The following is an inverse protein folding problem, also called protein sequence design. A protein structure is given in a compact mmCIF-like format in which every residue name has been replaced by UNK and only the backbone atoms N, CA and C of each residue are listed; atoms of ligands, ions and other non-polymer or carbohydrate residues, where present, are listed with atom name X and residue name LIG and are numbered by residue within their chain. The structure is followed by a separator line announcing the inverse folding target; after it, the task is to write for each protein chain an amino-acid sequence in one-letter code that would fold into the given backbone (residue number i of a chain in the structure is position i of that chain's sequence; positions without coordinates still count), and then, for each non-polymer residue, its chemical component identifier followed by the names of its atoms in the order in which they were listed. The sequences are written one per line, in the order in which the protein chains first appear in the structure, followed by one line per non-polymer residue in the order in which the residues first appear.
data_IF_188154743092
#
_entry.id   IF_188154743092
#
_cell.length_a   1.000
_cell.length_b   1.000
_cell.length_c   1.000
_cell.angle_alpha   90.00
_cell.angle_beta   90.00
_cell.angle_gamma   90.00
#
_symmetry.space_group_name_H-M   'P 1'
#
loop_
_entity.id
_entity.type
_entity.pdbx_description
1 polymer ?
#
# COMPACT_ATOMS: atom_id res chain seq x y z
N UNK A 1 -17.70 -21.65 32.72
CA UNK A 1 -18.57 -20.18 32.04
C UNK A 1 -18.04 -19.93 30.57
N UNK A 2 -19.18 -19.75 29.46
CA UNK A 2 -19.10 -20.12 28.70
C UNK A 2 -18.28 -18.34 27.78
N UNK A 3 -17.52 -18.37 26.41
CA UNK A 3 -16.66 -17.26 25.89
C UNK A 3 -17.57 -16.83 25.11
N UNK A 4 -19.06 -16.66 25.34
CA UNK A 4 -19.54 -15.92 24.07
C UNK A 4 -19.48 -14.79 23.69
N UNK A 5 -19.01 -13.78 24.99
CA UNK A 5 -18.54 -12.02 24.18
C UNK A 5 -17.17 -12.32 23.57
N UNK A 6 -16.52 -13.15 23.75
CA UNK A 6 -15.59 -13.32 22.79
C UNK A 6 -15.30 -13.50 21.42
N UNK A 7 -16.37 -14.19 21.08
CA UNK A 7 -15.79 -14.45 19.98
C UNK A 7 -17.10 -13.55 18.89
N UNK A 8 -18.46 -12.58 19.83
CA UNK A 8 -19.08 -12.08 18.90
C UNK A 8 -18.14 -10.68 18.66
N UNK A 9 -17.09 -10.69 20.19
CA UNK A 9 -15.95 -9.54 19.90
C UNK A 9 -14.74 -9.26 18.53
N UNK A 10 -14.48 -10.57 18.58
CA UNK A 10 -13.48 -10.84 17.51
C UNK A 10 -14.10 -11.31 15.93
N UNK A 11 -15.35 -11.92 16.01
CA UNK A 11 -16.25 -11.36 14.75
C UNK A 11 -16.32 -9.82 14.43
N UNK A 12 -16.84 -9.10 15.37
CA UNK A 12 -16.79 -7.60 14.77
C UNK A 12 -15.39 -6.96 15.17
N UNK A 13 -14.39 -6.97 15.19
CA UNK A 13 -12.74 -6.97 15.27
C UNK A 13 -12.86 -6.99 13.54
N UNK A 14 -12.74 -8.46 13.16
CA UNK A 14 -12.70 -9.46 12.10
C UNK A 14 -13.41 -8.04 11.03
N UNK A 15 -14.58 -8.33 10.89
CA UNK A 15 -15.37 -7.16 10.01
C UNK A 15 -15.05 -5.37 9.79
N UNK A 16 -14.72 -5.07 10.66
CA UNK A 16 -13.73 -3.63 11.04
C UNK A 16 -12.27 -3.51 10.08
N UNK A 17 -11.78 -5.17 10.29
CA UNK A 17 -10.67 -5.22 9.21
C UNK A 17 -10.92 -5.61 7.99
N UNK A 18 -11.94 -6.66 7.40
CA UNK A 18 -12.76 -7.04 5.79
C UNK A 18 -12.69 -5.47 5.32
N UNK A 19 -13.77 -4.49 5.87
CA UNK A 19 -14.26 -3.29 5.59
C UNK A 19 -12.89 -2.11 5.69
N UNK A 20 -11.97 -2.16 6.12
CA UNK A 20 -10.85 -1.52 5.59
C UNK A 20 -9.74 -1.93 4.42
N UNK A 21 -9.65 -3.33 4.41
CA UNK A 21 -9.30 -4.29 3.17
C UNK A 21 -9.62 -3.87 2.68
N UNK A 22 -11.20 -4.20 2.22
CA UNK A 22 -11.87 -3.27 1.07
C UNK A 22 -11.23 -1.82 0.82
N UNK A 23 -11.12 -0.78 1.43
CA UNK A 23 -10.87 0.62 1.08
C UNK A 23 -9.43 0.50 0.95
N UNK A 24 -8.29 -0.47 1.45
CA UNK A 24 -6.71 -0.53 0.81
C UNK A 24 -7.06 -1.29 -0.58
N UNK A 25 -7.60 -1.82 -0.98
CA UNK A 25 -7.43 -2.73 -1.92
C UNK A 25 -8.46 -1.42 -3.08
N UNK A 26 -9.56 -0.71 -2.89
CA UNK A 26 -9.83 0.52 -3.58
C UNK A 26 -8.44 1.16 -4.14
N UNK A 27 -8.31 1.70 -3.25
CA UNK A 27 -6.96 2.75 -3.17
C UNK A 27 -6.18 2.27 -3.40
N UNK A 28 -5.37 1.00 -3.87
CA UNK A 28 -3.79 0.42 -4.44
C UNK A 28 -4.62 0.36 -5.63
N UNK A 29 -5.71 0.24 -5.94
CA UNK A 29 -6.22 -0.32 -7.29
C UNK A 29 -5.98 0.96 -7.96
N UNK A 30 -6.79 2.48 -7.70
CA UNK A 30 -6.80 4.00 -7.87
C UNK A 30 -5.37 4.06 -8.54
N UNK A 31 -4.61 3.88 -6.99
CA UNK A 31 -3.24 4.61 -7.58
C UNK A 31 -2.44 3.54 -8.22
N UNK A 32 -2.87 2.39 -8.79
CA UNK A 32 -2.19 1.53 -10.11
C UNK A 32 -2.48 2.21 -10.78
N UNK A 33 -3.72 2.82 -11.58
CA UNK A 33 -4.00 3.14 -12.65
C UNK A 33 -3.54 4.71 -12.79
N UNK A 34 -3.04 5.46 -11.75
CA UNK A 34 -2.15 6.52 -11.69
C UNK A 34 -0.73 5.73 -12.07
N UNK A 35 -0.54 4.76 -11.59
CA UNK A 35 1.01 4.18 -11.96
C UNK A 35 1.51 4.10 -13.82
N UNK A 36 0.06 3.11 -13.90
CA UNK A 36 0.43 2.84 -15.67
C UNK A 36 -0.02 4.07 -16.81
N UNK A 37 -1.00 4.91 -15.98
CA UNK A 37 -0.84 6.38 -17.25
C UNK A 37 0.76 7.13 -17.36
N UNK A 38 0.98 6.97 -15.64
CA UNK A 38 2.60 7.59 -16.05
C UNK A 38 3.72 6.52 -16.32
N UNK A 39 3.49 5.86 -16.74
CA UNK A 39 4.39 4.37 -17.58
C UNK A 39 5.11 5.68 -19.04
N UNK A 40 4.13 6.10 -19.86
CA UNK A 40 4.36 6.24 -21.33
C UNK A 40 5.37 7.40 -20.76
N UNK A 41 4.99 8.58 -19.70
CA UNK A 41 5.52 9.58 -19.54
C UNK A 41 7.10 9.86 -19.06
N UNK A 42 7.27 8.39 -18.56
CA UNK A 42 8.78 8.29 -17.95
C UNK A 42 10.07 7.68 -19.10
N UNK A 43 10.93 8.84 -19.69
CA UNK A 43 12.08 8.52 -19.53
C UNK A 43 12.78 7.35 -18.92
N UNK A 44 12.90 7.10 -17.47
CA UNK A 44 12.94 6.10 -16.51
C UNK A 44 12.28 5.79 -15.94
N UNK A 45 11.92 4.62 -15.63
CA UNK A 45 11.10 3.75 -14.34
C UNK A 45 11.25 4.16 -13.25
N UNK A 46 12.60 3.80 -12.86
CA UNK A 46 12.92 4.03 -11.43
C UNK A 46 13.06 5.38 -11.04
N UNK A 47 13.04 6.51 -9.91
CA UNK A 47 13.60 7.31 -9.59
C UNK A 47 13.30 7.38 -8.08
N UNK A 48 14.77 7.23 -7.74
CA UNK A 48 14.78 6.85 -6.89
C UNK A 48 15.17 8.11 -5.57
N UNK A 49 14.96 8.93 -6.20
CA UNK A 49 14.79 10.61 -5.52
C UNK A 49 13.41 10.69 -4.90
N UNK A 50 12.44 10.12 -6.09
CA UNK A 50 10.89 9.73 -5.60
C UNK A 50 10.54 8.84 -4.96
N UNK A 51 11.11 8.33 -4.92
CA UNK A 51 11.03 6.99 -4.23
C UNK A 51 11.63 7.32 -2.34
N UNK A 52 12.72 8.14 -2.08
CA UNK A 52 12.92 8.30 -1.05
C UNK A 52 11.94 9.46 -0.04
N UNK A 53 11.53 10.54 -1.61
CA UNK A 53 10.47 11.66 -1.06
C UNK A 53 8.85 10.77 -0.72
N UNK A 54 8.57 10.08 -1.34
CA UNK A 54 7.73 9.15 -0.51
C UNK A 54 7.90 8.30 0.62
N UNK A 55 8.62 7.77 0.68
CA UNK A 55 9.23 7.01 2.20
C UNK A 55 9.48 7.78 3.67
N UNK A 56 9.82 9.22 2.93
CA UNK A 56 10.03 10.28 4.08
C UNK A 56 8.56 10.51 4.62
N UNK A 57 7.28 11.03 3.45
CA UNK A 57 6.10 11.75 3.52
C UNK A 57 5.11 10.61 4.67
N UNK A 58 5.53 9.41 4.23
CA UNK A 58 4.97 8.22 4.67
C UNK A 58 5.06 7.64 6.17
N UNK A 59 6.40 8.12 6.34
CA UNK A 59 7.00 7.66 7.84
C UNK A 59 6.95 8.90 8.87
N UNK A 60 6.25 10.00 8.07
CA UNK A 60 6.10 11.11 8.75
C UNK A 60 4.63 11.01 9.13
N UNK A 61 3.65 10.34 9.00
CA UNK A 61 2.36 9.97 9.22
C UNK A 61 2.17 9.39 10.57
N UNK A 62 3.17 8.60 10.89
CA UNK A 62 3.28 7.79 12.35
C UNK A 62 4.76 7.93 13.39
N UNK A 63 4.34 7.14 14.05
CA UNK A 63 5.48 6.94 15.20
C UNK A 63 6.33 5.27 15.57
N UNK A 64 7.80 5.36 15.83
CA UNK A 64 7.94 4.20 16.32
C UNK A 64 8.01 2.89 15.13
N UNK A 65 6.94 2.19 15.91
CA UNK A 65 6.40 0.92 15.15
C UNK A 65 5.67 1.18 14.00
N UNK A 66 4.80 2.02 14.25
CA UNK A 66 3.93 1.80 12.78
C UNK A 66 4.42 2.67 11.51
N UNK A 67 5.50 3.85 12.05
CA UNK A 67 6.35 4.26 10.93
C UNK A 67 7.49 3.57 10.35
N UNK A 68 7.93 2.05 10.60
CA UNK A 68 8.45 1.04 10.33
C UNK A 68 7.42 0.28 9.47
N UNK A 69 6.44 -0.18 9.69
CA UNK A 69 5.22 -1.06 9.01
C UNK A 69 5.27 -0.18 7.82
N UNK A 70 4.81 1.29 8.08
CA UNK A 70 4.15 1.93 6.91
C UNK A 70 5.01 1.94 5.96
N UNK A 71 6.58 2.04 6.57
CA UNK A 71 7.68 2.22 5.75
C UNK A 71 8.18 1.09 4.64
N UNK A 72 7.87 -0.23 5.45
CA UNK A 72 8.35 -1.38 4.61
C UNK A 72 6.93 -1.81 3.81
N UNK A 73 5.74 -1.45 3.89
CA UNK A 73 4.33 -1.84 3.30
C UNK A 73 4.86 -0.70 2.02
N UNK A 74 4.60 0.46 2.54
CA UNK A 74 5.42 1.34 0.71
C UNK A 74 6.60 1.25 -0.11
N UNK A 75 7.48 0.02 0.89
CA UNK A 75 8.47 -0.24 0.20
C UNK A 75 7.89 -1.05 -1.14
N UNK A 76 7.33 -2.08 -0.62
CA UNK A 76 6.48 -3.11 -1.39
C UNK A 76 5.64 -2.65 -2.59
N UNK A 77 4.94 -1.77 -2.23
CA UNK A 77 3.90 -0.77 -3.03
C UNK A 77 4.52 -0.72 -4.31
N UNK A 78 5.39 0.06 -3.57
CA UNK A 78 6.80 0.73 -5.08
C UNK A 78 7.07 -0.36 -5.94
N UNK A 79 7.82 -1.36 -5.43
CA UNK A 79 8.58 -2.41 -5.94
C UNK A 79 7.09 -2.77 -6.81
N UNK A 80 6.26 -3.02 -6.48
CA UNK A 80 5.45 -3.93 -7.55
C UNK A 80 5.32 -3.40 -8.61
N UNK A 81 4.79 -1.97 -7.96
CA UNK A 81 4.51 -0.89 -9.12
C UNK A 81 5.68 -0.70 -10.00
N UNK A 82 6.58 -0.81 -9.73
CA UNK A 82 7.63 -0.52 -10.72
C UNK A 82 8.10 -1.91 -11.56
N UNK A 83 7.74 -2.98 -11.54
CA UNK A 83 7.65 -4.21 -11.60
C UNK A 83 6.69 -4.41 -12.65
N UNK A 84 5.28 -4.19 -12.56
CA UNK A 84 4.14 -4.01 -13.30
C UNK A 84 4.44 -2.75 -14.44
N UNK A 85 5.12 -1.62 -14.27
CA UNK A 85 5.43 -0.58 -15.22
C UNK A 85 6.44 -1.09 -16.28
N UNK A 86 7.58 -1.99 -15.74
CA UNK A 86 8.15 -3.01 -16.83
C UNK A 86 7.59 -3.50 -17.42
N UNK A 87 6.88 -4.54 -16.82
CA UNK A 87 5.81 -5.25 -17.81
C UNK A 87 4.97 -4.82 -18.76
N UNK A 88 4.74 -3.34 -18.94
CA UNK A 88 3.71 -2.59 -19.66
C UNK A 88 4.94 -2.02 -20.61
N UNK A 89 5.91 -1.86 -20.61
CA UNK A 89 6.81 -1.36 -21.64
C UNK A 89 7.64 -2.43 -22.27
N UNK A 90 7.82 -3.85 -21.85
CA UNK A 90 8.30 -5.07 -22.70
C UNK A 90 7.32 -5.57 -23.60
N UNK A 91 5.80 -4.81 -23.49
CA UNK A 91 4.82 -5.74 -24.54
C UNK A 91 4.98 -4.53 -25.63
#
# INVERSE_FOLDING_TARGET
MKKTGGAISLAMRRRAIDALDGRIADLLSARLKLVESLAPLKTRLRDLKRERQVLSRVSARARGKEARFLKAVYQEIMRLSLAHQKSLRSR
#
